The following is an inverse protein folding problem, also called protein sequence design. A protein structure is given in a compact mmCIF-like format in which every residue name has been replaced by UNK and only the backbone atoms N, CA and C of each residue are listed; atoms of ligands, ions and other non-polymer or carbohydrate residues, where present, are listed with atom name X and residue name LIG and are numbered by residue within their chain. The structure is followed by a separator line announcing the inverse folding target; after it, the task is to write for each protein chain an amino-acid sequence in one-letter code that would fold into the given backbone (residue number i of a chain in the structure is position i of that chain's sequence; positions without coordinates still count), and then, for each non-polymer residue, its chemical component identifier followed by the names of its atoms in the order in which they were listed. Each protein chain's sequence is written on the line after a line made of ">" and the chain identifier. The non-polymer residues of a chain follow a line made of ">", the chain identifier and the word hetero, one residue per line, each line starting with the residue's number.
data_IF_652598240033
#
_entry.id   IF_652598240033
#
_cell.length_a   1.000
_cell.length_b   1.000
_cell.length_c   1.000
_cell.angle_alpha   90.00
_cell.angle_beta   90.00
_cell.angle_gamma   90.00
#
_symmetry.space_group_name_H-M   'P 1'
#
loop_
_entity.id
_entity.type
_entity.pdbx_description
1 polymer ?
#
# COMPACT_ATOMS: atom_id res chain seq x y z
N UNK A 1 4.98 7.83 -17.31
CA UNK A 1 5.43 7.96 -15.76
C UNK A 1 4.74 7.90 -14.44
N UNK A 2 4.57 7.42 -13.84
CA UNK A 2 4.38 7.69 -12.35
C UNK A 2 4.07 9.45 -12.40
N UNK A 3 3.10 9.74 -11.55
CA UNK A 3 2.34 10.88 -11.77
C UNK A 3 3.31 12.03 -9.94
N UNK A 4 3.42 12.87 -10.49
CA UNK A 4 3.65 13.45 -8.85
C UNK A 4 2.46 13.84 -8.38
N UNK A 5 2.87 14.12 -6.91
CA UNK A 5 2.16 13.73 -5.54
C UNK A 5 0.86 15.30 -5.53
N UNK A 6 0.98 16.42 -6.42
CA UNK A 6 0.17 17.19 -7.17
C UNK A 6 -0.18 17.29 -8.56
N UNK A 7 0.20 16.09 -9.02
CA UNK A 7 -0.02 15.97 -10.56
C UNK A 7 0.99 16.97 -11.41
N UNK A 8 0.17 18.03 -12.22
CA UNK A 8 0.82 19.08 -12.94
C UNK A 8 0.66 20.51 -12.53
N UNK A 9 -0.19 20.37 -11.23
CA UNK A 9 -0.64 21.55 -10.68
C UNK A 9 0.04 22.96 -10.13
N UNK A 10 0.78 22.03 -9.33
CA UNK A 10 2.20 22.83 -8.35
C UNK A 10 3.08 21.99 -8.46
N UNK A 11 4.50 22.80 -8.69
CA UNK A 11 5.41 22.44 -7.83
C UNK A 11 5.41 21.88 -6.96
N UNK A 12 5.19 20.55 -6.03
CA UNK A 12 5.81 19.84 -4.61
C UNK A 12 7.10 18.99 -4.50
N UNK A 13 7.87 18.93 -4.08
CA UNK A 13 8.53 17.79 -3.96
C UNK A 13 10.13 17.79 -5.24
N UNK A 14 10.38 19.48 -5.34
CA UNK A 14 11.37 19.53 -6.49
C UNK A 14 10.89 19.07 -7.75
N UNK A 15 9.93 18.72 -8.17
CA UNK A 15 8.65 18.36 -9.32
C UNK A 15 8.87 17.30 -9.38
N UNK A 16 9.64 16.37 -8.78
CA UNK A 16 9.65 14.96 -8.20
C UNK A 16 8.27 14.06 -7.99
N UNK A 17 8.59 12.83 -8.47
CA UNK A 17 7.38 11.70 -7.62
C UNK A 17 8.09 10.86 -7.01
N UNK A 18 6.91 10.62 -5.98
CA UNK A 18 7.15 9.34 -4.79
C UNK A 18 6.77 8.27 -5.57
N UNK A 19 7.61 7.21 -5.36
CA UNK A 19 6.66 6.10 -5.85
C UNK A 19 5.87 4.83 -5.21
N UNK A 20 5.81 5.70 -3.62
CA UNK A 20 5.45 5.05 -2.56
C UNK A 20 3.51 5.85 -2.41
N UNK A 21 3.44 6.81 -2.86
CA UNK A 21 2.35 7.31 -3.48
C UNK A 21 1.78 7.61 -4.77
N UNK A 22 2.17 6.44 -5.80
CA UNK A 22 1.61 5.99 -6.79
C UNK A 22 0.60 5.07 -6.79
N UNK A 23 0.35 4.19 -5.76
CA UNK A 23 -0.59 3.41 -5.47
C UNK A 23 -1.96 4.24 -4.95
N UNK A 24 -1.72 5.10 -3.73
CA UNK A 24 -2.75 6.29 -3.93
C UNK A 24 -3.26 6.97 -5.22
N UNK A 25 -2.38 7.61 -5.85
CA UNK A 25 -2.70 8.21 -6.99
C UNK A 25 -3.38 7.54 -7.81
N UNK A 26 -3.24 6.02 -8.31
CA UNK A 26 -3.41 5.46 -9.69
C UNK A 26 -4.06 4.09 -9.98
N UNK A 27 -4.35 3.63 -8.43
CA UNK A 27 -4.59 1.89 -8.27
C UNK A 27 -6.02 2.07 -7.98
N UNK A 28 -6.82 3.21 -7.97
CA UNK A 28 -8.46 3.57 -8.14
C UNK A 28 -8.80 3.44 -9.31
N UNK A 29 -7.70 3.53 -10.59
CA UNK A 29 -8.27 3.92 -12.02
C UNK A 29 -9.19 2.22 -12.52
N UNK A 30 -8.33 1.57 -11.71
CA UNK A 30 -8.64 0.03 -12.42
C UNK A 30 -9.88 -0.63 -11.99
N UNK A 31 -10.47 0.21 -10.62
CA UNK A 31 -11.96 -0.47 -10.14
C UNK A 31 -12.88 0.42 -10.98
N UNK A 32 -12.74 1.62 -11.62
CA UNK A 32 -13.18 2.65 -12.07
C UNK A 32 -13.86 2.38 -13.76
N UNK A 33 -13.10 0.93 -13.93
CA UNK A 33 -13.06 1.15 -15.66
C UNK A 33 -11.70 1.88 -16.43
N UNK A 34 -10.87 2.23 -15.84
CA UNK A 34 -10.38 3.32 -16.35
C UNK A 34 -8.50 2.63 -16.31
N UNK A 35 -8.74 1.02 -16.71
CA UNK A 35 -7.39 0.91 -16.16
C UNK A 35 -6.21 1.46 -17.10
N UNK A 36 -6.53 1.43 -18.34
CA UNK A 36 -5.24 2.26 -19.39
C UNK A 36 -5.08 3.39 -18.96
N UNK A 37 -5.53 3.84 -17.93
CA UNK A 37 -5.20 5.00 -17.02
C UNK A 37 -3.71 5.22 -16.45
N UNK A 38 -4.09 4.03 -15.42
CA UNK A 38 -2.87 3.53 -14.85
C UNK A 38 -1.74 2.58 -15.76
N UNK A 39 -1.94 1.79 -16.65
CA UNK A 39 -1.21 1.49 -17.71
C UNK A 39 -0.25 2.95 -18.32
N UNK A 40 -0.49 3.48 -18.60
CA UNK A 40 0.17 4.86 -19.24
C UNK A 40 1.37 5.02 -18.23
N UNK A 41 1.29 5.27 -16.67
CA UNK A 41 2.16 5.07 -16.04
C UNK A 41 3.58 3.63 -15.64
N UNK A 42 2.48 2.47 -15.82
CA UNK A 42 3.34 1.43 -15.93
C UNK A 42 4.64 0.95 -17.07
N UNK A 43 4.63 1.45 -17.65
CA UNK A 43 5.85 1.65 -18.60
C UNK A 43 7.42 1.87 -18.40
N UNK A 44 7.15 2.72 -17.22
CA UNK A 44 8.50 3.52 -16.63
C UNK A 44 9.04 2.59 -15.70
N UNK A 45 8.09 1.44 -15.01
CA UNK A 45 8.90 0.77 -14.28
C UNK A 45 9.58 -0.18 -15.17
N UNK A 46 9.21 -0.62 -16.73
CA UNK A 46 10.43 -1.50 -17.45
C UNK A 46 11.37 -0.67 -18.09
N UNK A 47 11.71 0.40 -18.03
CA UNK A 47 12.58 1.56 -18.41
C UNK A 47 13.42 1.56 -17.56
N UNK A 48 13.12 1.91 -16.15
CA UNK A 48 13.82 2.03 -15.02
C UNK A 48 14.85 0.69 -14.59
N UNK A 49 14.09 -0.63 -14.82
CA UNK A 49 14.94 -1.52 -14.39
C UNK A 49 16.05 -1.84 -14.88
N UNK A 50 17.05 -1.42 -15.38
CA UNK A 50 18.25 -1.75 -15.28
C UNK A 50 18.97 -0.91 -14.05
N UNK A 51 17.88 0.07 -14.09
CA UNK A 51 19.07 1.48 -12.90
C UNK A 51 18.17 0.92 -11.56
N UNK A 52 17.15 0.05 -11.53
CA UNK A 52 16.51 -0.65 -10.20
C UNK A 52 17.48 -1.73 -9.53
N UNK A 53 18.04 -2.34 -10.84
CA UNK A 53 18.99 -3.55 -10.48
C UNK A 53 20.21 -2.93 -10.14
N UNK A 54 20.96 -1.91 -10.85
CA UNK A 54 22.25 -1.34 -10.28
C UNK A 54 21.89 -1.05 -8.68
N UNK A 55 20.79 -0.42 -8.60
CA UNK A 55 20.27 0.28 -7.11
C UNK A 55 20.44 -0.76 -6.19
N UNK A 56 19.55 -1.54 -6.49
CA UNK A 56 19.47 -3.09 -5.40
C UNK A 56 21.32 -3.73 -5.21
N UNK A 57 21.98 -4.12 -6.56
CA UNK A 57 23.76 -4.82 -6.52
C UNK A 57 24.13 -3.40 -5.73
N UNK A 58 24.06 -2.46 -5.62
CA UNK A 58 24.97 -1.52 -5.03
C UNK A 58 24.99 -1.87 -3.62
N UNK A 59 23.50 -1.99 -3.33
CA UNK A 59 23.50 -2.40 -1.58
C UNK A 59 23.52 -3.72 -1.28
N UNK A 60 23.94 -4.57 -1.88
CA UNK A 60 24.15 -6.06 -2.38
C UNK A 60 23.03 -6.97 -1.97
N UNK A 61 21.88 -6.03 -2.69
CA UNK A 61 20.46 -7.03 -2.76
C UNK A 61 20.55 -7.95 -4.42
N UNK A 62 19.42 -8.35 -4.66
CA UNK A 62 19.48 -8.99 -5.71
C UNK A 62 18.51 -8.42 -6.37
N UNK A 63 17.92 -8.73 -7.86
CA UNK A 63 16.74 -8.14 -8.28
C UNK A 63 16.39 -6.16 -8.50
N UNK A 64 15.41 -5.74 -8.22
CA UNK A 64 15.04 -4.44 -8.76
C UNK A 64 14.57 -3.76 -7.26
N UNK A 65 15.31 -2.87 -6.59
CA UNK A 65 15.26 -1.70 -6.06
C UNK A 65 14.60 -0.34 -6.37
N UNK A 66 13.59 -0.37 -5.87
CA UNK A 66 12.22 1.01 -6.28
C UNK A 66 12.79 2.26 -5.65
N UNK A 67 13.02 3.48 -5.51
CA UNK A 67 13.48 4.14 -4.80
C UNK A 67 12.21 5.00 -4.32
N UNK A 68 12.47 6.10 -3.51
CA UNK A 68 10.94 6.48 -2.63
C UNK A 68 10.54 7.62 -3.56
N UNK A 69 11.31 8.92 -3.77
CA UNK A 69 11.28 10.09 -4.84
C UNK A 69 12.35 9.97 -5.75
N UNK A 70 11.76 10.03 -6.88
CA UNK A 70 12.59 10.08 -7.99
C UNK A 70 12.04 11.01 -8.74
N UNK A 71 12.72 11.62 -10.48
CA UNK A 71 12.61 11.93 -11.14
C UNK A 71 12.34 11.31 -12.35
N UNK A 72 12.07 11.77 -13.74
CA UNK A 72 12.02 10.72 -15.07
C UNK A 72 12.59 9.51 -15.10
N UNK A 73 13.95 10.24 -14.79
CA UNK A 73 15.21 9.58 -14.96
C UNK A 73 15.46 8.45 -13.93
N UNK A 74 14.57 8.48 -13.01
CA UNK A 74 14.85 7.18 -12.24
C UNK A 74 15.96 6.98 -11.36
N UNK A 75 16.54 7.82 -11.25
CA UNK A 75 17.57 8.04 -10.24
C UNK A 75 16.76 8.76 -8.56
N UNK A 76 17.60 8.32 -7.60
CA UNK A 76 17.46 8.34 -6.30
C UNK A 76 17.29 9.60 -6.12
N UNK A 77 16.50 10.13 -4.62
CA UNK A 77 16.78 11.48 -4.81
C UNK A 77 17.25 11.81 -3.29
N UNK A 78 18.72 12.77 -2.91
CA UNK A 78 18.95 13.06 -1.12
C UNK A 78 17.73 13.28 -0.60
N UNK A 79 17.45 12.46 0.15
CA UNK A 79 17.05 12.10 1.52
C UNK A 79 17.45 11.39 3.08
N UNK A 80 16.95 11.95 3.72
CA UNK A 80 17.93 11.50 5.11
C UNK A 80 16.75 10.13 5.22
N UNK A 81 15.55 9.82 5.17
CA UNK A 81 15.08 8.70 5.31
C UNK A 81 14.24 7.88 4.19
N UNK A 82 14.41 8.33 2.41
CA UNK A 82 13.75 8.12 1.49
C UNK A 82 14.74 6.73 0.49
N UNK A 83 16.34 6.61 0.87
CA UNK A 83 17.17 5.27 1.32
C UNK A 83 16.55 4.35 1.78
N UNK A 84 16.35 4.64 2.94
CA UNK A 84 15.68 3.64 4.02
C UNK A 84 14.23 3.00 3.47
N UNK A 85 13.25 3.69 3.01
CA UNK A 85 11.89 3.21 2.74
C UNK A 85 11.50 1.90 1.85
N UNK A 86 10.58 0.94 2.34
CA UNK A 86 10.47 -0.10 1.21
C UNK A 86 9.77 -0.66 1.14
N UNK A 87 8.48 -0.22 2.02
CA UNK A 87 7.00 -0.68 1.46
C UNK A 87 6.45 -0.05 0.25
N UNK A 88 7.03 0.64 -0.41
CA UNK A 88 7.10 1.00 -2.30
C UNK A 88 7.25 -0.43 -3.00
N UNK A 89 8.27 -1.40 -2.45
CA UNK A 89 9.35 -2.43 -3.37
C UNK A 89 8.00 -3.39 -3.86
N UNK A 90 6.81 -3.53 -2.96
CA UNK A 90 5.86 -4.72 -4.06
C UNK A 90 4.65 -3.82 -4.67
N UNK A 91 4.58 -2.50 -4.53
CA UNK A 91 3.55 -1.71 -5.68
C UNK A 91 3.64 -2.36 -7.12
N UNK A 92 4.86 -2.53 -7.80
CA UNK A 92 5.04 -3.05 -9.32
C UNK A 92 4.17 -4.51 -9.48
N UNK A 93 3.90 -5.19 -8.53
CA UNK A 93 3.78 -6.40 -8.81
C UNK A 93 2.51 -6.36 -8.29
N UNK A 94 1.74 -5.23 -7.70
CA UNK A 94 0.51 -5.54 -7.27
C UNK A 94 -0.55 -4.33 -8.38
N UNK A 95 0.11 -3.28 -9.00
CA UNK A 95 -0.50 -2.70 -9.96
C UNK A 95 -0.30 -3.87 -11.56
N UNK A 96 0.67 -4.59 -11.51
CA UNK A 96 0.63 -5.93 -12.71
C UNK A 96 -0.50 -6.61 -12.36
N UNK A 97 -0.73 -7.27 -10.93
CA UNK A 97 -1.94 -7.86 -10.40
C UNK A 97 -2.87 -7.54 -11.08
N UNK A 98 -3.15 -6.02 -10.81
CA UNK A 98 -4.99 -5.44 -11.45
C UNK A 98 -4.90 -5.22 -12.23
N UNK A 99 -3.27 -5.25 -13.34
CA UNK A 99 -3.64 -5.09 -14.93
C UNK A 99 -4.03 -6.79 -15.16
N UNK A 100 -3.66 -7.77 -14.76
CA UNK A 100 -3.71 -9.31 -15.09
C UNK A 100 -5.18 -9.71 -14.91
N UNK A 101 -5.03 -9.30 -13.27
CA UNK A 101 -7.06 -9.75 -13.16
C UNK A 101 -8.47 -8.88 -14.21
N UNK A 102 -7.69 -8.13 -14.75
CA UNK A 102 -8.83 -7.29 -15.56
C UNK A 102 -8.96 -8.15 -17.00
N UNK A 103 -7.20 -8.35 -17.48
CA UNK A 103 -7.15 -8.82 -18.88
C UNK A 103 -6.94 -10.22 -19.57
N UNK A 104 -6.52 -10.60 -18.09
CA UNK A 104 -6.50 -12.06 -17.77
C UNK A 104 -5.58 -13.58 -18.97
N UNK A 105 -5.27 -12.68 -19.81
CA UNK A 105 -4.05 -12.87 -20.81
C UNK A 105 -2.58 -13.28 -20.82
N UNK A 106 -1.87 -13.87 -21.59
CA UNK A 106 -0.50 -14.41 -21.61
C UNK A 106 0.10 -12.98 -22.06
N UNK A 107 -0.25 -12.28 -22.81
CA UNK A 107 0.43 -10.73 -23.09
C UNK A 107 0.60 -9.97 -21.68
N UNK A 108 -0.16 -9.82 -21.02
CA UNK A 108 0.06 -9.18 -19.72
C UNK A 108 1.48 -9.57 -18.97
N UNK A 109 0.94 -11.13 -18.70
CA UNK A 109 1.66 -11.98 -17.69
C UNK A 109 3.15 -11.55 -18.71
N UNK A 110 3.45 -11.69 -19.74
CA UNK A 110 4.86 -11.47 -20.50
C UNK A 110 5.10 -10.12 -20.22
N UNK A 111 4.32 -9.16 -20.67
CA UNK A 111 4.92 -7.63 -20.73
C UNK A 111 5.21 -7.22 -19.11
N UNK A 112 4.50 -7.53 -18.17
CA UNK A 112 4.93 -7.27 -16.90
C UNK A 112 5.65 -8.13 -15.87
N UNK A 113 6.00 -9.28 -16.50
CA UNK A 113 6.69 -10.53 -15.78
C UNK A 113 7.96 -10.50 -15.11
N UNK A 114 9.00 -9.57 -16.20
CA UNK A 114 10.37 -9.18 -15.76
C UNK A 114 10.26 -8.44 -14.76
N UNK A 115 9.65 -7.23 -14.72
CA UNK A 115 9.19 -6.32 -12.84
C UNK A 115 8.70 -6.77 -11.90
N UNK A 116 7.88 -8.12 -12.41
CA UNK A 116 7.24 -8.37 -11.29
C UNK A 116 8.55 -9.15 -10.47
N UNK A 117 9.44 -10.60 -11.73
CA UNK A 117 10.09 -11.06 -11.20
C UNK A 117 11.17 -10.51 -9.97
N UNK A 118 12.02 -9.49 -11.15
CA UNK A 118 12.63 -8.55 -10.21
C UNK A 118 12.49 -7.74 -9.14
N UNK A 119 11.19 -7.43 -8.28
CA UNK A 119 10.45 -6.94 -7.59
C UNK A 119 10.60 -7.63 -6.61
N UNK A 120 10.05 -8.84 -6.87
CA UNK A 120 10.48 -10.36 -6.00
C UNK A 120 11.77 -10.61 -5.87
N UNK A 121 13.10 -11.07 -6.47
CA UNK A 121 13.90 -11.21 -6.49
C UNK A 121 14.58 -10.35 -5.40
N UNK A 122 14.28 -8.72 -5.21
CA UNK A 122 14.57 -7.95 -4.14
C UNK A 122 13.75 -7.84 -3.12
N UNK A 123 12.78 -7.98 -3.10
CA UNK A 123 12.10 -8.70 -1.68
C UNK A 123 12.76 -9.64 -0.93
N UNK A 124 13.05 -10.98 -1.96
CA UNK A 124 13.33 -12.18 -1.24
C UNK A 124 14.58 -11.80 -0.60
N UNK A 125 15.77 -11.15 -0.99
CA UNK A 125 17.22 -11.23 -0.95
C UNK A 125 16.94 -9.98 0.19
N UNK A 126 16.39 -9.08 0.12
CA UNK A 126 16.03 -8.29 1.24
C UNK A 126 15.78 -8.54 2.85
N UNK A 127 15.49 -9.96 2.47
CA UNK A 127 14.41 -10.70 3.82
C UNK A 127 15.97 -11.21 4.54
N UNK A 128 16.27 -10.80 5.87
CA UNK A 128 17.53 -11.73 6.66
C UNK A 128 16.70 -12.40 7.41
N UNK A 129 17.53 -13.63 6.92
CA UNK A 129 17.30 -14.98 8.19
C UNK A 129 17.64 -14.47 9.34
N UNK A 130 17.21 -14.24 9.99
CA UNK A 130 17.32 -14.35 11.86
C UNK A 130 17.41 -15.62 12.40
N UNK A 131 18.87 -16.26 12.33
CA UNK A 131 19.11 -18.03 12.94
C UNK A 131 18.30 -18.13 14.34
N UNK A 132 19.07 -17.08 15.02
CA UNK A 132 18.46 -17.36 16.30
C UNK A 132 16.56 -17.54 16.55
N UNK A 133 16.03 -16.66 15.93
CA UNK A 133 14.50 -16.57 15.65
C UNK A 133 14.02 -17.62 14.78
N UNK A 134 14.85 -18.57 13.70
CA UNK A 134 14.38 -19.20 12.57
C UNK A 134 13.61 -18.31 12.21
N UNK A 135 13.76 -17.17 11.50
CA UNK A 135 12.39 -16.51 10.95
C UNK A 135 13.17 -15.36 9.76
N UNK A 136 12.45 -15.00 9.35
CA UNK A 136 12.97 -13.68 8.45
C UNK A 136 12.35 -12.14 8.90
N UNK A 137 13.69 -11.52 8.78
CA UNK A 137 13.15 -10.25 9.57
C UNK A 137 12.95 -9.13 8.30
N UNK A 138 12.51 -8.06 8.36
CA UNK A 138 12.68 -6.60 7.83
C UNK A 138 13.50 -5.55 7.95
N UNK A 139 14.42 -5.28 7.97
CA UNK A 139 15.23 -4.45 8.57
C UNK A 139 16.21 -5.22 9.80
N UNK A 140 16.59 -3.84 10.57
CA UNK A 140 17.16 -2.66 10.27
C UNK A 140 18.37 -2.64 9.27
N UNK A 141 18.87 -1.52 8.74
CA UNK A 141 18.02 -0.42 8.53
C UNK A 141 16.62 -0.52 7.81
N UNK A 142 15.57 0.20 8.19
CA UNK A 142 14.71 0.25 7.73
C UNK A 142 13.73 1.13 8.31
N UNK A 143 12.76 1.88 7.15
CA UNK A 143 11.64 3.05 7.42
C UNK A 143 10.53 2.53 6.97
N UNK A 144 9.35 2.88 8.41
CA UNK A 144 8.25 2.21 7.49
C UNK A 144 7.48 3.44 6.83
N UNK A 145 6.53 2.56 6.55
CA UNK A 145 5.29 3.84 5.97
C UNK A 145 5.21 4.88 6.59
N UNK A 146 4.88 4.55 8.01
CA UNK A 146 4.79 5.65 8.90
C UNK A 146 5.58 6.80 8.84
N UNK A 147 6.89 7.13 8.51
CA UNK A 147 8.19 7.64 8.26
C UNK A 147 8.68 8.32 9.61
N UNK A 148 7.94 8.02 10.63
CA UNK A 148 8.65 8.97 12.37
C UNK A 148 9.12 7.76 13.10
N UNK A 149 10.22 7.15 12.49
CA UNK A 149 10.32 6.05 13.35
C UNK A 149 12.35 6.41 13.20
N UNK A 150 12.99 6.14 14.06
CA UNK A 150 14.55 5.75 14.05
C UNK A 150 14.87 4.49 13.52
N UNK A 151 15.57 4.70 12.34
CA UNK A 151 15.70 3.26 11.33
C UNK A 151 16.47 2.41 11.71
N UNK A 152 17.56 2.44 12.45
CA UNK A 152 18.71 1.53 13.40
C UNK A 152 18.06 0.42 14.05
N UNK A 153 16.43 1.08 14.60
CA UNK A 153 15.96 0.38 15.35
C UNK A 153 14.22 0.10 15.31
N UNK A 154 14.17 0.13 14.08
CA UNK A 154 12.97 -0.56 13.24
C UNK A 154 13.12 -1.53 12.65
N UNK A 155 12.39 -2.55 13.17
CA UNK A 155 11.92 -3.87 12.17
C UNK A 155 10.70 -4.37 12.17
N UNK A 156 10.16 -5.24 11.04
CA UNK A 156 8.96 -6.00 11.01
C UNK A 156 7.82 -5.02 11.04
N UNK A 157 7.73 -4.10 10.22
CA UNK A 157 6.36 -2.85 10.35
C UNK A 157 5.37 -4.30 10.31
N UNK A 158 4.27 -4.03 9.99
CA UNK A 158 3.27 -4.67 10.54
C UNK A 158 2.30 -4.62 8.74
N UNK A 159 2.36 -3.76 8.54
CA UNK A 159 1.81 -3.13 6.98
C UNK A 159 2.52 -4.01 5.99
N UNK A 160 4.28 -3.81 6.39
CA UNK A 160 5.01 -4.41 5.23
C UNK A 160 5.59 -5.38 5.39
N UNK A 161 5.44 -6.52 6.41
CA UNK A 161 5.55 -7.54 6.62
C UNK A 161 3.95 -8.35 5.72
N UNK A 162 3.14 -7.83 5.64
CA UNK A 162 1.55 -8.46 4.97
C UNK A 162 2.06 -8.09 3.92
N UNK A 163 2.67 -6.58 3.43
CA UNK A 163 2.67 -6.61 1.70
C UNK A 163 3.62 -7.46 1.64
N UNK A 164 4.80 -7.50 2.05
CA UNK A 164 5.95 -8.60 1.68
C UNK A 164 5.40 -10.05 1.14
N UNK A 165 4.86 -10.64 2.41
CA UNK A 165 4.08 -11.78 2.02
C UNK A 165 3.22 -11.71 1.01
N UNK A 166 2.24 -10.70 0.62
CA UNK A 166 1.55 -10.57 -0.36
C UNK A 166 1.92 -10.58 -1.76
N UNK A 167 3.02 -9.59 -2.11
CA UNK A 167 3.93 -9.63 -3.13
C UNK A 167 4.98 -10.73 -3.70
N UNK A 168 5.54 -11.82 -2.62
CA UNK A 168 6.26 -12.85 -2.90
C UNK A 168 5.23 -14.00 -3.41
N UNK A 169 4.37 -13.77 -2.92
CA UNK A 169 2.66 -15.07 -2.92
C UNK A 169 2.22 -14.46 -4.18
N UNK A 170 2.41 -13.08 -4.84
CA UNK A 170 1.67 -12.86 -6.28
C UNK A 170 2.42 -13.23 -7.11
N UNK A 171 3.88 -12.80 -7.35
CA UNK A 171 5.07 -13.42 -7.58
C UNK A 171 4.99 -14.84 -8.18
N UNK A 172 4.35 -15.45 -7.42
CA UNK A 172 4.76 -17.37 -7.82
C UNK A 172 3.26 -17.77 -8.00
N UNK A 173 1.96 -17.14 -8.23
CA UNK A 173 1.18 -17.33 -8.39
C UNK A 173 1.61 -17.21 -10.18
N UNK A 174 2.63 -15.35 -10.94
CA UNK A 174 2.70 -14.88 -11.64
C UNK A 174 3.60 -16.41 -12.53
N UNK A 175 4.44 -16.96 -11.99
CA UNK A 175 5.40 -17.84 -11.90
C UNK A 175 4.61 -18.80 -12.90
N UNK A 176 3.84 -19.97 -12.11
CA UNK A 176 2.70 -20.81 -12.18
C UNK A 176 2.05 -20.77 -13.74
N UNK A 177 1.50 -19.33 -13.85
CA UNK A 177 0.93 -19.15 -14.83
C UNK A 177 1.49 -18.63 -16.35
N UNK A 178 2.91 -18.30 -15.63
CA UNK A 178 3.61 -18.72 -17.10
C UNK A 178 3.68 -19.93 -17.51
N UNK A 179 3.97 -20.74 -16.71
CA UNK A 179 4.05 -22.80 -16.43
C UNK A 179 5.81 -22.78 -16.42
N UNK A 180 6.07 -21.48 -14.91
CA UNK A 180 7.61 -21.91 -14.46
C UNK A 180 7.15 -22.80 -13.12
N UNK A 181 8.34 -23.43 -12.92
CA UNK A 181 7.97 -23.98 -11.57
C UNK A 181 8.53 -22.61 -10.55
N UNK A 182 7.91 -22.90 -9.14
CA UNK A 182 7.83 -21.81 -8.50
C UNK A 182 9.41 -21.72 -8.01
N UNK A 183 9.78 -20.41 -7.01
CA UNK A 183 10.94 -20.22 -6.45
C UNK A 183 10.86 -20.63 -5.15
N UNK A 184 11.60 -21.42 -4.56
CA UNK A 184 12.34 -22.28 -3.39
C UNK A 184 12.62 -21.10 -2.64
N UNK A 185 13.34 -20.59 -3.17
CA UNK A 185 13.60 -19.09 -1.91
C UNK A 185 12.47 -18.31 -1.15
N UNK A 186 11.91 -17.70 -2.36
CA UNK A 186 10.59 -17.06 -2.32
C UNK A 186 9.16 -18.31 -1.03
N UNK A 187 9.63 -19.25 -1.42
CA UNK A 187 8.57 -20.07 -0.65
C UNK A 187 9.35 -20.12 0.63
N UNK A 188 10.64 -19.99 0.83
CA UNK A 188 11.21 -20.07 2.30
C UNK A 188 10.71 -18.77 2.98
N UNK A 189 10.92 -17.45 2.24
CA UNK A 189 11.13 -16.17 2.92
C UNK A 189 9.74 -15.80 2.87
N UNK A 190 7.89 -16.56 2.64
CA UNK A 190 6.83 -16.71 2.84
C UNK A 190 6.93 -17.38 3.66
N UNK A 191 6.89 -18.83 4.12
CA UNK A 191 6.86 -19.16 5.15
C UNK A 191 7.86 -19.08 6.56
N UNK A 192 8.63 -18.60 6.76
CA UNK A 192 9.17 -18.33 7.51
C UNK A 192 9.27 -16.41 8.14
N UNK A 193 8.09 -16.22 7.26
CA UNK A 193 8.19 -14.78 7.57
C UNK A 193 7.78 -14.32 9.28
N UNK A 194 8.64 -13.23 9.48
CA UNK A 194 8.07 -12.58 10.90
C UNK A 194 7.00 -12.48 11.07
N UNK A 195 5.85 -12.83 12.50
CA UNK A 195 4.68 -12.94 12.81
C UNK A 195 4.12 -10.98 12.45
N UNK A 196 2.88 -10.56 12.40
CA UNK A 196 2.84 -9.15 12.73
C UNK A 196 3.33 -9.61 14.35
N UNK A 197 3.59 -7.96 14.30
CA UNK A 197 3.74 -7.54 15.68
C UNK A 197 2.38 -7.14 16.73
N UNK A 198 2.44 -7.90 17.49
CA UNK A 198 1.07 -7.34 18.51
C UNK A 198 1.37 -7.62 19.63
N UNK A 199 0.80 -6.69 20.74
CA UNK A 199 1.30 -6.32 22.29
C UNK A 199 -0.61 -6.21 22.69
N UNK A 200 -0.96 -7.01 23.86
CA UNK A 200 -2.31 -6.25 24.15
C UNK A 200 -3.53 -6.09 23.35
N UNK A 201 -3.32 -7.53 22.82
CA UNK A 201 -4.50 -7.84 21.54
C UNK A 201 -4.61 -6.40 20.68
N UNK A 202 -3.77 -5.60 20.08
CA UNK A 202 -3.41 -4.77 18.72
C UNK A 202 -2.54 -5.12 18.29
N UNK A 203 -2.08 -4.41 17.09
CA UNK A 203 -0.88 -4.39 16.08
C UNK A 203 -0.07 -3.32 16.46
N UNK A 204 1.12 -3.36 16.65
CA UNK A 204 1.85 -2.33 16.35
C UNK A 204 1.96 -1.63 15.07
N UNK A 205 2.87 -0.64 15.33
CA UNK A 205 3.65 0.29 14.05
C UNK A 205 4.59 -0.60 13.46
N UNK A 206 5.57 -1.25 14.53
CA UNK A 206 6.64 -2.57 14.38
C UNK A 206 7.23 -3.09 15.40
N UNK A 207 7.47 -3.89 15.22
CA UNK A 207 7.73 -5.02 16.61
C UNK A 207 8.77 -4.14 17.54
N UNK A 208 9.62 -3.65 17.20
CA UNK A 208 10.02 -2.97 18.12
C UNK A 208 9.59 -1.71 18.36
N UNK A 209 8.18 -1.81 18.83
CA UNK A 209 7.14 -0.22 19.50
C UNK A 209 5.90 -0.17 19.70
N UNK A 210 6.64 -0.60 21.21
CA UNK A 210 5.25 -0.76 22.51
C UNK A 210 4.59 0.60 22.63
N UNK A 211 5.60 1.64 22.22
CA UNK A 211 5.09 2.54 22.38
C UNK A 211 3.96 4.12 21.20
N UNK A 212 3.86 2.88 20.13
CA UNK A 212 2.70 3.38 19.35
C UNK A 212 1.77 3.54 19.45
N UNK A 213 0.66 3.44 20.27
CA UNK A 213 -0.01 4.37 20.75
C UNK A 213 -0.33 5.43 21.91
N UNK A 214 0.72 5.93 21.96
CA UNK A 214 1.50 7.02 23.09
C UNK A 214 1.95 8.34 22.63
N UNK A 215 3.61 7.73 21.97
CA UNK A 215 4.20 8.90 21.51
C UNK A 215 4.60 8.45 20.24
N UNK A 216 4.03 7.71 19.45
CA UNK A 216 4.53 7.10 17.76
C UNK A 216 3.07 7.34 17.16
N UNK A 217 1.96 8.13 17.86
CA UNK A 217 0.89 7.56 17.67
C UNK A 217 0.29 9.39 16.83
N UNK A 218 1.19 9.79 15.43
CA UNK A 218 1.07 10.56 15.03
C UNK A 218 1.49 10.32 13.07
N UNK A 219 1.19 10.92 12.25
CA UNK A 219 1.54 10.40 11.01
C UNK A 219 0.53 9.48 10.57
N UNK A 220 1.03 8.17 9.49
CA UNK A 220 0.50 7.35 9.21
C UNK A 220 0.04 6.19 10.13
N UNK A 221 -1.28 6.09 10.33
CA UNK A 221 -1.81 4.42 11.15
C UNK A 221 -1.76 3.27 9.95
N UNK A 222 -0.15 3.29 10.30
CA UNK A 222 0.51 2.04 8.55
C UNK A 222 -0.22 0.73 8.94
N UNK A 223 0.03 0.07 10.59
CA UNK A 223 -0.85 -1.02 10.84
C UNK A 223 -2.12 -1.30 10.34
N UNK A 224 -3.29 -0.14 9.66
CA UNK A 224 -4.31 -0.59 9.12
C UNK A 224 -4.13 -0.84 7.93
N UNK A 225 -2.84 -0.53 7.14
CA UNK A 225 -2.89 -0.94 5.93
C UNK A 225 -2.79 -2.87 5.12
N UNK A 226 -2.28 -3.27 6.48
CA UNK A 226 -2.44 -4.82 6.11
C UNK A 226 -3.52 -5.42 6.55
N UNK A 227 -5.02 -4.84 6.18
CA UNK A 227 -6.26 -4.87 6.03
C UNK A 227 -6.86 -4.13 5.08
N UNK A 228 -6.38 -2.49 5.43
CA UNK A 228 -7.58 -1.62 4.37
C UNK A 228 -6.89 -2.05 3.09
N UNK A 229 -5.22 -1.60 3.01
CA UNK A 229 -4.62 -1.48 1.61
C UNK A 229 -4.63 -2.87 0.84
N UNK A 230 -5.18 -3.93 1.53
CA UNK A 230 -4.85 -5.50 1.42
C UNK A 230 -5.18 -6.22 1.39
N UNK A 231 -5.58 -7.68 1.48
CA UNK A 231 -6.92 -8.93 1.66
C UNK A 231 -7.12 -9.23 3.44
N UNK A 232 -5.29 -9.24 3.91
CA UNK A 232 -5.12 -9.23 5.17
C UNK A 232 -5.11 -10.74 5.54
N UNK A 233 -4.64 -11.42 4.46
CA UNK A 233 -4.07 -12.87 4.30
C UNK A 233 -3.86 -13.81 5.81
N UNK A 234 -3.04 -12.75 6.13
CA UNK A 234 -2.26 -13.09 7.75
C UNK A 234 -3.02 -12.08 8.69
N UNK A 235 -3.63 -11.49 8.28
CA UNK A 235 -4.05 -10.45 9.94
C UNK A 235 -5.87 -11.19 10.65
N UNK A 236 -5.24 -11.23 11.79
CA UNK A 236 -6.43 -11.62 12.80
C UNK A 236 -7.11 -10.25 13.03
N UNK A 237 -8.30 -10.67 12.41
CA UNK A 237 -9.58 -9.91 11.90
C UNK A 237 -9.87 -8.95 13.36
N UNK A 238 -9.95 -9.90 14.87
CA UNK A 238 -10.73 -9.22 16.03
C UNK A 238 -9.08 -7.93 16.12
N UNK A 239 -8.10 -8.83 16.26
CA UNK A 239 -7.06 -7.79 16.39
C UNK A 239 -6.90 -6.61 15.74
N UNK A 240 -7.23 -6.62 14.48
CA UNK A 240 -7.01 -5.11 13.62
C UNK A 240 -8.74 -4.27 13.94
N UNK A 241 -9.69 -5.09 14.49
CA UNK A 241 -10.81 -4.50 14.83
C UNK A 241 -10.26 -3.43 16.11
N UNK A 242 -9.43 -4.38 16.86
CA UNK A 242 -8.83 -3.55 18.39
C UNK A 242 -8.13 -2.55 17.85
N UNK A 243 -7.16 -2.71 17.16
CA UNK A 243 -6.24 -2.05 16.52
C UNK A 243 -6.80 -0.97 15.93
N UNK A 244 -7.94 -0.66 15.09
CA UNK A 244 -8.60 0.25 14.45
C UNK A 244 -9.40 0.97 15.47
N UNK A 245 -10.28 0.70 16.51
CA UNK A 245 -10.66 1.40 17.54
C UNK A 245 -10.21 2.09 18.32
N UNK A 246 -8.87 1.41 18.73
CA UNK A 246 -7.76 2.08 19.50
C UNK A 246 -7.07 3.43 18.38
N UNK A 247 -6.66 2.98 17.33
CA UNK A 247 -6.52 4.22 16.23
C UNK A 247 -7.45 5.69 16.30
N UNK A 248 -8.46 4.71 16.10
CA UNK A 248 -9.69 6.08 16.07
C UNK A 248 -9.69 6.55 17.58
N UNK A 249 -9.33 5.96 18.92
CA UNK A 249 -9.22 7.15 19.48
C UNK A 249 -7.92 7.70 20.01
N UNK A 250 -6.91 7.24 20.06
CA UNK A 250 -5.95 7.37 20.07
C UNK A 250 -4.66 8.13 19.20
N UNK A 251 -5.13 8.05 17.89
CA UNK A 251 -4.14 8.67 17.30
C UNK A 251 -4.66 10.45 17.30
N UNK A 252 -3.49 11.25 16.99
CA UNK A 252 -3.16 12.46 16.35
C UNK A 252 -3.47 12.95 14.66
N UNK A 253 -4.74 12.63 14.37
CA UNK A 253 -5.36 12.71 13.54
C UNK A 253 -5.21 14.05 12.71
N UNK A 254 -5.06 15.46 13.29
CA UNK A 254 -4.72 16.71 12.93
C UNK A 254 -2.90 16.60 12.52
N UNK A 255 -2.23 15.29 12.76
CA UNK A 255 -0.78 15.43 12.44
C UNK A 255 -1.05 14.28 11.20
N UNK A 256 -1.72 14.02 10.35
CA UNK A 256 -1.66 12.77 9.73
C UNK A 256 -1.62 13.20 7.78
N UNK A 257 -1.96 12.23 7.13
CA UNK A 257 -2.46 13.17 5.67
C UNK A 257 -2.73 12.37 4.97
N UNK A 258 -3.92 13.46 4.13
CA UNK A 258 -5.03 12.90 3.38
C UNK A 258 -5.39 11.46 2.81
N UNK A 259 -4.47 11.20 2.87
CA UNK A 259 -4.59 8.98 2.44
C UNK A 259 -5.09 8.26 3.41
N UNK A 260 -4.77 8.54 5.10
CA UNK A 260 -4.39 8.23 6.24
C UNK A 260 -6.38 7.68 6.43
N UNK A 261 -7.22 8.66 5.80
CA UNK A 261 -8.95 8.39 6.20
C UNK A 261 -9.30 8.04 5.18
N UNK A 262 -9.04 7.61 3.74
CA UNK A 262 -9.75 6.52 2.87
C UNK A 262 -9.38 4.77 3.84
N UNK A 263 -7.58 4.53 3.86
CA UNK A 263 -7.08 3.79 3.99
C UNK A 263 -7.81 3.10 5.80
N UNK A 264 -8.27 3.99 6.67
CA UNK A 264 -9.03 3.65 7.86
C UNK A 264 -10.35 3.32 7.38
N UNK A 265 -10.84 3.95 6.62
CA UNK A 265 -12.55 3.98 5.77
C UNK A 265 -12.54 2.06 5.47
N UNK A 266 -11.36 1.72 4.26
CA UNK A 266 -11.09 0.38 3.92
C UNK A 266 -10.95 -0.53 4.86
N UNK A 267 -10.52 -0.20 5.93
CA UNK A 267 -10.23 -1.27 6.97
C UNK A 267 -11.22 -1.39 7.72
N UNK A 268 -12.01 -0.40 8.35
CA UNK A 268 -13.37 -0.71 9.02
C UNK A 268 -14.68 -1.30 8.00
N UNK A 269 -14.28 -0.77 6.72
CA UNK A 269 -15.63 -1.54 5.78
C UNK A 269 -15.21 -2.94 6.03
N UNK A 270 -13.89 -3.66 5.67
CA UNK A 270 -13.74 -4.92 5.81
C UNK A 270 -14.14 -5.80 6.91
N UNK A 271 -13.99 -4.55 8.05
CA UNK A 271 -14.25 -4.98 9.31
C UNK A 271 -15.54 -5.00 9.84
N UNK A 272 -16.71 -4.74 8.81
CA UNK A 272 -17.97 -4.45 9.09
C UNK A 272 -18.20 -3.41 9.56
N UNK A 273 -17.04 -2.66 10.02
CA UNK A 273 -17.52 -1.36 11.06
C UNK A 273 -17.93 0.02 10.14
N UNK A 274 -18.92 -0.92 9.52
CA UNK A 274 -19.47 0.28 8.00
C UNK A 274 -19.61 1.68 8.43
N UNK A 275 -20.51 1.94 9.45
CA UNK A 275 -20.50 3.22 9.85
C UNK A 275 -19.72 4.00 10.15
N UNK A 276 -18.23 3.18 10.76
CA UNK A 276 -17.24 3.80 10.92
C UNK A 276 -16.48 4.62 10.02
N UNK A 277 -16.84 3.18 9.32
CA UNK A 277 -16.33 3.85 7.58
C UNK A 277 -16.38 4.94 7.17
N UNK A 278 -17.61 5.40 6.64
CA UNK A 278 -18.30 7.09 6.22
C UNK A 278 -17.80 7.89 7.40
N UNK A 279 -17.47 7.40 8.58
CA UNK A 279 -17.32 8.62 10.07
C UNK A 279 -15.57 9.17 9.42
N UNK A 280 -14.91 7.97 9.02
CA UNK A 280 -13.65 8.24 8.83
C UNK A 280 -13.26 9.27 7.45
N UNK A 281 -14.14 8.72 6.07
CA UNK A 281 -14.22 9.79 5.01
C UNK A 281 -14.66 10.62 5.33
N UNK A 282 -15.33 10.94 6.03
CA UNK A 282 -15.92 12.23 6.79
C UNK A 282 -15.66 13.12 7.74
N UNK A 283 -14.39 12.63 8.64
CA UNK A 283 -13.70 12.99 9.78
C UNK A 283 -13.21 14.56 9.71
N UNK A 284 -13.66 15.28 10.11
CA UNK A 284 -13.35 16.68 10.54
C UNK A 284 -11.95 17.08 11.06
N UNK A 285 -10.71 17.37 10.03
CA UNK A 285 -9.75 17.79 10.22
C UNK A 285 -8.90 18.32 9.03
N UNK A 286 -8.34 19.21 9.08
CA UNK A 286 -7.36 19.77 8.43
C UNK A 286 -6.89 19.52 7.43
N UNK A 287 -5.86 17.49 7.57
CA UNK A 287 -5.80 16.66 6.57
C UNK A 287 -6.70 16.20 5.79
N UNK A 288 -7.69 16.43 6.20
CA UNK A 288 -9.00 15.51 5.29
C UNK A 288 -9.83 16.31 4.21
N UNK A 289 -9.56 17.68 4.50
CA UNK A 289 -9.97 19.16 4.03
C UNK A 289 -9.64 18.97 2.24
N UNK A 290 -11.27 18.63 1.85
CA UNK A 290 -11.21 19.09 0.26
C UNK A 290 -11.53 20.47 0.09
N UNK A 291 -11.07 21.06 -0.85
CA UNK A 291 -11.31 22.46 -1.40
C UNK A 291 -12.49 22.59 -2.04
N UNK A 292 -13.00 23.03 -2.80
CA UNK A 292 -14.28 23.56 -3.52
C UNK A 292 -13.79 23.08 -4.69
N UNK A 293 -12.73 22.85 -5.67
CA UNK A 293 -12.40 22.67 -6.48
C UNK A 293 -11.85 21.35 -6.56
N UNK A 294 -12.30 20.44 -5.74
CA UNK A 294 -11.76 19.17 -5.33
C UNK A 294 -11.05 18.22 -4.61
N UNK A 295 -9.68 19.69 -4.44
CA UNK A 295 -8.26 19.08 -4.58
C UNK A 295 -8.04 18.59 -3.01
N UNK A 296 -7.70 17.59 -2.45
CA UNK A 296 -7.28 17.32 -0.67
C UNK A 296 -6.05 18.06 -0.58
N UNK A 297 -6.79 19.58 0.68
CA UNK A 297 -5.15 20.48 0.79
C UNK A 297 -4.31 19.37 1.87
N UNK A 298 -3.00 20.01 1.81
CA UNK A 298 -2.19 19.89 3.30
C UNK A 298 -1.59 20.25 4.38
N UNK A 299 -1.42 21.76 3.60
CA UNK A 299 -0.41 23.01 4.16
C UNK A 299 -0.33 24.01 3.23
N UNK A 300 0.41 25.21 3.28
CA UNK A 300 0.57 25.94 2.52
C UNK A 300 1.31 25.73 1.13
N UNK A 301 2.56 25.10 1.74
CA UNK A 301 3.24 24.60 0.61
C UNK A 301 2.78 23.53 0.01
N UNK A 302 1.66 22.81 0.25
CA UNK A 302 1.20 21.80 -0.77
C UNK A 302 -0.70 21.65 -0.31
N UNK A 303 -1.01 22.57 -0.96
CA UNK A 303 -2.16 22.73 -1.58
C UNK A 303 -2.97 22.07 -2.00
N UNK A 304 -2.42 20.79 -2.88
CA UNK A 304 -3.45 19.83 -3.81
C UNK A 304 -2.44 18.72 -3.41
N UNK A 305 -3.28 17.41 -2.81
CA UNK A 305 -2.69 16.18 -2.72
C UNK A 305 -3.30 15.51 -3.19
N UNK A 306 -2.86 15.00 -4.53
CA UNK A 306 -3.77 13.63 -5.06
C UNK A 306 -3.70 12.20 -4.47
N UNK A 307 -2.48 11.58 -3.55
CA UNK A 307 -3.04 10.98 -2.69
C UNK A 307 -4.50 10.56 -2.35
N UNK A 308 -4.61 11.48 -1.59
CA UNK A 308 -5.69 12.04 -0.31
C UNK A 308 -7.28 11.50 -1.30
N UNK A 309 -6.68 12.24 -2.97
CA UNK A 309 -8.19 12.22 -4.12
C UNK A 309 -8.45 10.81 -4.72
N UNK A 310 -7.03 10.28 -4.44
CA UNK A 310 -7.10 9.04 -5.45
C UNK A 310 -7.33 7.73 -4.37
N UNK A 311 -6.92 8.05 -3.27
CA UNK A 311 -7.53 7.10 -1.72
C UNK A 311 -8.93 7.12 -1.67
N UNK A 312 -9.25 8.61 -1.38
CA UNK A 312 -10.92 8.36 -1.43
C UNK A 312 -11.53 7.67 -2.48
N UNK A 313 -11.49 8.00 -4.01
CA UNK A 313 -12.10 7.20 -5.05
C UNK A 313 -11.73 5.54 -4.81
N UNK A 314 -10.41 5.37 -4.20
CA UNK A 314 -10.46 3.92 -4.50
C UNK A 314 -11.19 3.49 -3.33
N UNK A 315 -11.42 3.62 -2.40
CA UNK A 315 -12.42 3.66 -0.93
C UNK A 315 -13.61 3.65 -1.10
N UNK A 316 -14.18 4.81 -2.25
CA UNK A 316 -15.57 4.35 -2.05
C UNK A 316 -16.02 3.33 -3.24
N UNK A 317 -15.01 2.99 -4.16
CA UNK A 317 -15.07 2.09 -5.50
C UNK A 317 -15.26 0.52 -4.50
N UNK A 318 -14.46 0.54 -3.71
CA UNK A 318 -14.70 -0.66 -2.37
C UNK A 318 -15.43 -1.05 -1.61
N UNK A 319 -16.07 0.20 -0.98
CA UNK A 319 -17.04 0.40 -0.15
C UNK A 319 -18.57 0.23 -0.86
N UNK A 320 -18.79 0.99 -2.17
CA UNK A 320 -20.20 0.04 -2.70
C UNK A 320 -19.66 -1.09 -3.80
N UNK A 321 -18.51 -1.45 -4.15
CA UNK A 321 -18.81 -2.35 -5.54
C UNK A 321 -18.30 -3.55 -4.27
N UNK A 322 -17.63 -3.80 -3.58
CA UNK A 322 -17.44 -4.78 -2.86
C UNK A 322 -16.48 -5.31 -2.62
N UNK A 323 -15.33 -6.81 -2.10
CA UNK A 323 -14.36 -6.72 -2.04
C UNK A 323 -13.94 -8.61 -2.20
N UNK A 324 -13.14 -8.85 -2.37
CA UNK A 324 -12.68 -10.48 -1.97
C UNK A 324 -13.51 -10.83 -0.86
N UNK A 325 -14.62 -11.63 -0.85
CA UNK A 325 -15.14 -12.22 0.43
C UNK A 325 -16.61 -11.23 1.53
N UNK A 326 -16.62 -10.12 0.67
CA UNK A 326 -17.44 -9.01 1.09
C UNK A 326 -18.79 -9.74 1.26
N UNK A 327 -19.56 -9.08 2.08
CA UNK A 327 -21.00 -9.57 2.14
C UNK A 327 -21.65 -9.76 0.79
N UNK A 328 -22.46 -10.40 0.33
CA UNK A 328 -23.40 -10.62 -0.57
C UNK A 328 -24.39 -9.59 -0.57
N UNK A 329 -23.99 -8.42 -0.57
CA UNK A 329 -25.28 -7.11 -0.80
C UNK A 329 -24.43 -5.92 -1.30
N UNK A 330 -25.36 -5.08 -2.10
CA UNK A 330 -25.03 -4.14 -2.51
C UNK A 330 -24.62 -2.94 -1.64
N UNK A 331 -23.49 -2.32 -2.22
CA UNK A 331 -22.75 -1.61 -1.18
C UNK A 331 -22.15 -1.52 0.03
N UNK A 332 -21.26 -2.97 0.69
CA UNK A 332 -20.96 -3.52 1.39
C UNK A 332 -20.24 -2.92 2.43
N UNK A 333 -19.40 -1.97 1.99
CA UNK A 333 -19.34 -1.07 3.12
C UNK A 333 -19.72 0.14 3.62
N UNK A 334 -20.94 0.54 2.97
CA UNK A 334 -21.32 1.00 3.99
C UNK A 334 -23.04 0.83 4.55
N UNK A 335 -23.20 1.77 5.72
CA UNK A 335 -24.47 1.08 6.50
C UNK A 335 -25.88 0.74 6.17
N UNK A 336 -26.43 -0.50 6.40
CA UNK A 336 -27.47 -1.48 5.83
C UNK A 336 -28.65 -0.48 6.95
N UNK A 337 -28.45 0.02 7.64
CA UNK A 337 -29.61 0.52 8.41
C UNK A 337 -30.64 2.05 8.17
N UNK A 338 -30.59 1.95 6.97
CA UNK A 338 -31.60 3.02 6.11
C UNK A 338 -31.21 4.23 6.10
N UNK A 339 -30.07 4.74 6.60
CA UNK A 339 -29.90 6.13 6.49
C UNK A 339 -28.98 5.98 5.57
N UNK A 340 -28.25 4.80 5.19
CA UNK A 340 -27.78 5.15 3.42
C UNK A 340 -28.35 4.27 2.29
N UNK A 341 -29.16 5.00 1.42
CA UNK A 341 -29.34 4.41 -0.06
C UNK A 341 -28.21 4.35 -0.86
N UNK A 342 -27.09 3.91 -1.28
CA UNK A 342 -25.93 3.64 -1.84
C UNK A 342 -25.93 3.31 -3.40
N UNK A 343 -26.19 3.93 -4.48
CA UNK A 343 -25.96 3.47 -6.07
C UNK A 343 -24.74 3.36 -6.29
N UNK A 344 -24.19 2.94 -7.16
CA UNK A 344 -22.77 2.84 -8.00
C UNK A 344 -22.99 2.23 -9.33
N UNK A 345 -22.47 2.85 -10.62
CA UNK A 345 -22.57 2.07 -11.28
C UNK A 345 -20.87 2.24 -12.33
N UNK A 346 -20.32 2.19 -12.91
CA UNK A 346 -19.14 1.79 -13.82
C UNK A 346 -18.09 1.52 -13.17
N UNK A 347 -18.33 0.63 -11.89
CA UNK A 347 -17.17 -0.18 -11.54
C UNK A 347 -16.76 -1.69 -11.88
N UNK A 348 -15.34 -1.64 -12.04
CA UNK A 348 -15.32 -3.28 -12.15
C UNK A 348 -15.39 -4.50 -10.97
N UNK A 349 -16.59 -4.50 -10.77
CA UNK A 349 -17.24 -5.42 -9.97
C UNK A 349 -16.30 -6.94 -9.99
N UNK A 350 -15.84 -7.29 -11.34
CA UNK A 350 -14.87 -8.70 -10.83
C UNK A 350 -13.45 -8.20 -10.87
N UNK A 351 -13.15 -7.47 -10.82
CA UNK A 351 -11.71 -7.00 -10.15
C UNK A 351 -11.72 -7.10 -8.57
N UNK A 352 -12.93 -6.04 -7.90
CA UNK A 352 -12.97 -5.59 -6.70
C UNK A 352 -13.49 -7.32 -5.86
N UNK A 353 -14.19 -7.78 -6.72
CA UNK A 353 -14.28 -9.58 -5.93
C UNK A 353 -13.27 -10.43 -6.01
N UNK A 354 -12.13 -10.05 -6.53
CA UNK A 354 -10.72 -10.38 -6.30
C UNK A 354 -9.73 -10.38 -5.51
N UNK A 355 -9.92 -8.94 -5.25
CA UNK A 355 -8.71 -7.77 -4.07
C UNK A 355 -9.54 -7.72 -2.65
#
# INVERSE_FOLDING_TARGET
>A
MPPPETGLTVNSWYGKFHLEMHWWHAAHFALWNRLPLLEKSLGWYASMLPRARELANSQGYRGARWPKMVGPEGRDSPSPIGPLLIWQQPHPIFYAELCYLTHRNRATLERYGEVVFESAAFMASYAYFAKERQRYVLGPPLIPAQENHPPRETWNPTFELTYWAYGLRTAQRWRERLGRKRNSEWDRVIAKLSALPALDGVYLAHENCPQTYRERNYDHPSMLGALGMLTGDNVNRETMRRTLKKVMKEWQWDKTWGWDYPLTAMTAARLGETKLAVDALLMETEKNRYLANGHNWQRPNLPCYLPGNGGLLYAVAMMAGGWRGSPSRPAPGFPDDGLWRARSEGLNRSLLNEI
#
